data_IF_175600486712
#
_entry.id   IF_175600486712
#
_cell.length_a   1.000
_cell.length_b   1.000
_cell.length_c   1.000
_cell.angle_alpha   90.00
_cell.angle_beta   90.00
_cell.angle_gamma   90.00
#
_symmetry.space_group_name_H-M   'P 1'
#
loop_
_entity.id
_entity.type
_entity.pdbx_description
1 polymer ?
#
# COMPACT_ATOMS: atom_id res chain seq x y z
N UNK A 1 0.62 -27.09 -8.12
CA UNK A 1 0.53 -25.49 -8.67
C UNK A 1 0.60 -24.08 -7.72
N UNK A 2 0.83 -23.44 -7.60
CA UNK A 2 1.36 -22.27 -6.66
C UNK A 2 0.26 -21.77 -6.60
N UNK A 3 -0.46 -21.11 -4.62
CA UNK A 3 -1.39 -20.64 -4.73
C UNK A 3 -0.98 -19.30 -4.36
N UNK A 4 -2.07 -18.48 -5.24
CA UNK A 4 -1.97 -17.24 -4.75
C UNK A 4 -2.43 -16.49 -3.84
N UNK A 5 -1.42 -15.67 -3.15
CA UNK A 5 -1.55 -15.42 -1.98
C UNK A 5 -2.41 -13.84 -1.94
N UNK A 6 -3.42 -14.03 -1.43
CA UNK A 6 -4.47 -12.58 -1.19
C UNK A 6 -4.03 -11.99 0.16
N UNK A 7 -3.76 -10.63 -0.17
CA UNK A 7 -3.62 -9.87 0.69
C UNK A 7 -4.68 -8.47 0.60
N UNK A 8 -4.69 -7.94 1.48
CA UNK A 8 -5.88 -6.55 2.10
C UNK A 8 -4.39 -5.01 2.60
N UNK A 9 -4.67 -4.19 1.62
CA UNK A 9 -4.20 -3.33 2.02
C UNK A 9 -4.99 -1.91 2.13
N UNK A 10 -4.85 -0.87 3.55
CA UNK A 10 -5.13 0.41 3.51
C UNK A 10 -4.14 1.31 3.99
N UNK A 11 -4.47 2.33 3.59
CA UNK A 11 -3.42 3.68 4.81
C UNK A 11 -5.23 4.76 4.99
N UNK A 12 -4.85 5.26 6.14
CA UNK A 12 -6.05 6.16 7.14
C UNK A 12 -5.23 7.63 7.61
N UNK A 13 -5.39 8.70 7.47
CA UNK A 13 -4.94 10.12 8.00
C UNK A 13 -5.89 11.08 9.04
N UNK A 14 -5.58 11.11 9.80
CA UNK A 14 -6.53 12.46 10.14
C UNK A 14 -6.09 13.59 10.31
N UNK A 15 -6.13 13.88 8.91
CA UNK A 15 -5.99 15.28 8.24
C UNK A 15 -4.46 15.16 6.96
N UNK A 16 -4.48 16.02 6.24
CA UNK A 16 -4.13 15.05 5.20
C UNK A 16 -2.76 16.31 4.60
N UNK A 17 -1.57 16.90 5.50
CA UNK A 17 -0.89 16.02 6.28
C UNK A 17 -1.21 16.05 7.66
N UNK A 18 -0.99 14.89 8.34
CA UNK A 18 -1.62 14.56 9.81
C UNK A 18 -1.14 13.04 10.17
N UNK A 19 -1.69 12.94 11.26
CA UNK A 19 -1.30 11.80 11.72
C UNK A 19 -1.75 10.28 11.34
N UNK A 20 -1.27 9.77 10.68
CA UNK A 20 -1.60 8.48 10.11
C UNK A 20 -1.03 7.13 10.34
N UNK A 21 -2.22 5.93 9.94
CA UNK A 21 -1.92 4.48 10.16
C UNK A 21 -2.10 3.87 9.02
N UNK A 22 -1.14 2.72 8.57
CA UNK A 22 -0.85 1.31 7.19
C UNK A 22 -1.97 0.02 8.28
N UNK A 23 -1.98 -1.01 7.31
CA UNK A 23 -2.46 -1.57 7.65
C UNK A 23 -2.65 -3.13 6.45
N UNK A 24 -1.93 -3.82 6.92
CA UNK A 24 -2.47 -5.28 5.86
C UNK A 24 -2.75 -6.38 6.47
N UNK A 25 -3.67 -7.37 5.89
CA UNK A 25 -4.17 -8.46 6.65
C UNK A 25 -4.19 -9.82 4.96
N UNK A 26 -3.82 -10.96 4.99
CA UNK A 26 -3.94 -11.74 4.84
C UNK A 26 -5.26 -12.81 5.61
N UNK A 27 -5.90 -13.14 4.69
CA UNK A 27 -7.18 -13.79 5.38
C UNK A 27 -7.34 -14.92 5.52
N UNK A 28 -6.23 -15.76 4.54
CA UNK A 28 -5.78 -17.61 4.67
C UNK A 28 -5.74 -17.80 5.89
N UNK A 29 -4.34 -17.52 6.58
CA UNK A 29 -3.42 -17.56 7.77
C UNK A 29 -3.92 -16.57 9.01
N UNK A 30 -4.41 -15.16 8.68
CA UNK A 30 -5.28 -14.26 9.49
C UNK A 30 -4.02 -13.74 9.86
N UNK A 31 -2.71 -13.12 9.33
CA UNK A 31 -1.77 -12.91 9.52
C UNK A 31 -2.27 -11.40 9.25
N UNK A 32 -1.40 -10.30 9.98
CA UNK A 32 -2.03 -8.90 9.41
C UNK A 32 -0.70 -8.17 11.13
N UNK A 33 -0.45 -7.03 9.70
CA UNK A 33 -0.25 -5.77 11.17
C UNK A 33 0.06 -4.43 10.41
N UNK A 34 -0.08 -3.36 11.84
CA UNK A 34 -0.21 -1.86 11.65
C UNK A 34 1.11 -1.61 11.78
N UNK A 35 0.71 -0.26 11.71
CA UNK A 35 1.80 0.45 12.58
C UNK A 35 1.19 2.19 11.82
N UNK A 36 1.84 3.45 12.87
CA UNK A 36 1.21 4.76 12.07
C UNK A 36 2.74 5.51 12.22
N UNK A 37 2.77 6.98 11.73
CA UNK A 37 3.61 8.19 11.67
C UNK A 37 2.53 9.19 12.27
N UNK A 38 3.11 10.17 13.23
CA UNK A 38 2.85 10.98 13.62
C UNK A 38 2.56 12.55 12.70
N UNK A 39 3.25 12.73 11.28
CA UNK A 39 3.03 13.66 10.75
C UNK A 39 2.89 12.85 9.14
N UNK A 40 2.34 11.96 8.31
CA UNK A 40 2.39 11.57 7.23
C UNK A 40 1.03 12.33 6.46
N UNK A 41 0.63 11.27 4.96
CA UNK A 41 0.12 11.73 4.13
C UNK A 41 -1.01 10.40 4.22
N UNK A 42 -2.04 10.52 3.93
CA UNK A 42 -2.88 9.41 3.15
C UNK A 42 -2.14 8.25 2.31
N UNK A 43 -1.86 8.66 0.89
CA UNK A 43 -0.87 8.37 0.11
C UNK A 43 0.41 7.62 0.17
N UNK A 44 0.96 7.56 1.29
CA UNK A 44 2.47 7.52 2.05
C UNK A 44 1.64 6.34 3.07
N UNK A 45 0.47 6.64 3.61
CA UNK A 45 0.07 5.12 4.35
C UNK A 45 -0.09 4.14 3.85
N UNK A 46 -0.99 4.51 2.76
CA UNK A 46 -1.14 3.64 1.52
C UNK A 46 -0.75 2.58 0.77
N UNK A 47 0.56 3.39 0.28
CA UNK A 47 1.65 2.74 -0.57
C UNK A 47 2.73 2.24 1.05
N UNK A 48 2.89 2.60 2.19
CA UNK A 48 3.48 1.58 3.08
C UNK A 48 2.63 0.34 3.69
N UNK A 49 0.87 0.42 3.73
CA UNK A 49 0.93 -1.00 3.64
C UNK A 49 1.12 -2.00 2.58
N UNK A 50 1.35 -1.47 1.56
CA UNK A 50 1.83 -2.38 0.00
C UNK A 50 3.09 -2.85 0.77
N UNK A 51 4.02 -2.03 1.24
CA UNK A 51 5.49 -2.19 1.23
C UNK A 51 5.59 -3.47 2.07
N UNK A 52 5.30 -3.16 3.31
CA UNK A 52 4.86 -3.95 4.74
C UNK A 52 4.11 -4.95 4.31
N UNK A 53 3.31 -4.98 3.78
CA UNK A 53 2.56 -6.35 3.02
C UNK A 53 3.43 -7.53 2.21
N UNK A 54 4.38 -6.64 1.08
CA UNK A 54 5.45 -7.25 0.79
C UNK A 54 6.64 -7.74 1.13
N UNK A 55 7.04 -6.28 1.94
CA UNK A 55 8.07 -7.42 2.85
C UNK A 55 7.57 -8.55 3.98
N UNK A 56 6.59 -8.55 4.38
CA UNK A 56 6.34 -9.86 5.76
C UNK A 56 6.00 -10.80 4.81
N UNK A 57 5.68 -10.84 3.50
CA UNK A 57 5.55 -12.75 2.64
C UNK A 57 5.78 -12.40 1.29
N UNK A 58 7.51 -13.51 1.22
CA UNK A 58 8.18 -13.05 -0.05
C UNK A 58 7.31 -14.59 -0.89
N UNK A 59 6.08 -14.74 -0.66
CA UNK A 59 5.49 -15.39 -1.47
C UNK A 59 5.53 -14.83 -3.36
N UNK A 60 5.67 -15.99 -4.34
CA UNK A 60 6.04 -15.45 -5.56
C UNK A 60 4.75 -15.02 -6.34
N UNK A 61 3.55 -15.54 -5.52
CA UNK A 61 2.57 -14.99 -6.72
C UNK A 61 1.57 -14.46 -5.32
N UNK A 62 1.44 -12.53 -5.70
CA UNK A 62 0.46 -12.07 -4.66
C UNK A 62 -0.63 -11.67 -5.16
N UNK A 63 -1.62 -11.21 -5.12
CA UNK A 63 -2.86 -10.47 -5.51
C UNK A 63 -2.92 -9.49 -4.22
N UNK A 64 -2.55 -8.26 -4.62
CA UNK A 64 -2.74 -7.13 -3.14
C UNK A 64 -3.95 -6.84 -3.68
N UNK A 65 -5.15 -6.24 -2.80
CA UNK A 65 -6.53 -5.88 -2.86
C UNK A 65 -6.14 -4.37 -2.23
N UNK A 66 -6.16 -3.12 -3.33
CA UNK A 66 -6.07 -1.71 -2.32
C UNK A 66 -7.27 -1.22 -2.75
N UNK A 67 -8.18 -0.10 -1.81
CA UNK A 67 -9.44 0.80 -2.42
C UNK A 67 -8.29 2.25 -2.80
N UNK A 68 -7.53 2.15 -2.47
CA UNK A 68 -6.30 3.58 -3.08
C UNK A 68 -6.27 3.05 -4.83
N UNK A 69 -6.79 4.40 -5.25
CA UNK A 69 -6.56 4.56 -6.70
C UNK A 69 -5.55 4.40 -7.14
N UNK A 70 -4.42 5.05 -6.16
CA UNK A 70 -3.10 5.92 -6.43
C UNK A 70 -1.79 4.53 -6.75
N UNK A 71 -2.17 3.39 -5.50
CA UNK A 71 -1.23 2.83 -5.61
C UNK A 71 -1.86 1.73 -7.00
N UNK A 72 -2.90 1.10 -7.34
CA UNK A 72 -3.77 0.47 -8.01
C UNK A 72 -3.67 1.05 -9.61
N UNK A 73 -3.49 2.37 -9.84
CA UNK A 73 -3.34 3.25 -11.26
C UNK A 73 -1.97 2.86 -11.79
N UNK A 74 -1.16 3.23 -10.82
CA UNK A 74 0.38 3.33 -11.06
C UNK A 74 0.27 1.70 -11.47
N UNK A 75 0.35 0.89 -11.24
CA UNK A 75 0.35 -0.60 -11.38
C UNK A 75 -0.02 -0.73 -13.04
N UNK A 76 -1.62 -0.35 -12.80
CA UNK A 76 -2.92 -0.87 -13.98
C UNK A 76 -1.95 0.02 -15.56
N UNK A 77 -1.98 0.89 -15.08
CA UNK A 77 -1.33 2.49 -15.72
C UNK A 77 0.41 2.54 -16.72
N UNK A 78 1.23 1.63 -15.59
CA UNK A 78 2.35 1.74 -15.69
C UNK A 78 2.89 2.84 -15.83
N UNK A 79 2.67 3.54 -14.94
CA UNK A 79 3.50 4.70 -14.64
C UNK A 79 4.94 4.94 -14.16
N UNK A 80 5.47 3.72 -13.58
CA UNK A 80 6.45 3.57 -13.13
C UNK A 80 7.45 2.82 -14.42
N UNK A 81 6.97 2.57 -15.52
CA UNK A 81 7.93 2.88 -16.75
C UNK A 81 8.46 3.87 -17.24
N UNK A 82 7.43 5.16 -17.02
CA UNK A 82 8.43 6.11 -17.77
C UNK A 82 9.34 6.74 -16.51
N UNK A 83 8.70 6.98 -14.89
CA UNK A 83 9.50 7.29 -14.41
C UNK A 83 10.65 7.06 -13.90
N UNK A 84 11.18 5.33 -14.43
CA UNK A 84 12.41 4.56 -14.39
C UNK A 84 13.25 4.95 -15.14
N UNK A 85 12.70 5.50 -16.57
CA UNK A 85 13.38 6.28 -17.91
C UNK A 85 13.57 7.31 -17.34
N UNK A 86 12.69 8.03 -16.99
CA UNK A 86 13.06 9.46 -17.14
C UNK A 86 13.73 9.94 -15.42
N UNK A 87 14.52 9.72 -14.05
CA UNK A 87 14.90 9.56 -13.05
C UNK A 87 14.28 10.07 -11.99
N UNK A 88 12.65 9.52 -12.29
CA UNK A 88 11.11 9.36 -11.19
C UNK A 88 11.04 10.75 -11.65
N UNK A 89 10.83 11.53 -12.34
CA UNK A 89 9.97 13.04 -12.90
C UNK A 89 9.00 12.48 -13.04
N UNK A 90 7.78 13.28 -12.74
CA UNK A 90 6.74 13.51 -13.44
C UNK A 90 6.29 14.43 -14.50
N UNK A 91 5.26 14.31 -15.38
CA UNK A 91 4.78 14.97 -16.44
C UNK A 91 5.31 16.51 -16.77
N UNK A 92 5.23 17.30 -15.47
CA UNK A 92 5.76 18.45 -15.23
C UNK A 92 7.18 18.58 -15.22
N UNK A 93 7.97 17.63 -15.05
CA UNK A 93 9.68 17.42 -15.19
C UNK A 93 10.00 17.82 -13.67
N UNK A 94 8.67 17.57 -12.51
CA UNK A 94 9.10 17.45 -11.51
C UNK A 94 9.31 16.14 -10.52
N UNK A 95 9.74 16.09 -9.20
CA UNK A 95 10.42 14.89 -8.75
C UNK A 95 8.75 14.50 -8.49
N UNK A 96 8.58 12.87 -8.78
CA UNK A 96 7.62 11.89 -8.31
C UNK A 96 7.46 11.86 -6.64
N UNK A 97 6.45 12.67 -6.66
CA UNK A 97 5.48 12.37 -5.09
C UNK A 97 6.20 10.94 -4.18
N UNK A 98 6.65 11.07 -3.21
CA UNK A 98 6.78 9.91 -2.37
C UNK A 98 7.72 8.76 -3.44
N UNK A 99 8.65 9.61 -3.85
CA UNK A 99 9.38 8.06 -4.83
C UNK A 99 10.38 7.62 -3.90
N UNK A 100 10.81 7.85 -2.61
CA UNK A 100 11.29 7.06 -1.72
C UNK A 100 10.69 5.61 -1.33
N UNK A 101 9.24 5.94 -1.03
CA UNK A 101 8.23 4.52 -0.87
C UNK A 101 8.37 3.90 -2.30
N UNK A 102 7.99 4.38 -3.29
CA UNK A 102 7.53 3.71 -4.64
C UNK A 102 9.04 3.12 -5.20
N UNK A 103 10.51 3.72 -5.14
CA UNK A 103 11.60 2.70 -5.24
C UNK A 103 11.69 1.38 -4.49
N UNK A 104 11.37 1.42 -3.13
CA UNK A 104 11.09 -0.01 -2.59
C UNK A 104 10.16 -0.87 -2.75
N UNK A 105 8.60 -0.38 -2.93
CA UNK A 105 7.60 -1.07 -3.84
C UNK A 105 7.81 -1.50 -4.79
N UNK A 106 8.71 -0.75 -6.08
CA UNK A 106 9.18 -0.97 -7.56
C UNK A 106 10.10 -2.13 -7.56
N UNK A 107 10.93 -2.26 -6.40
CA UNK A 107 11.76 -3.07 -6.10
C UNK A 107 11.41 -4.76 -6.44
N UNK A 108 10.50 -4.66 -5.22
CA UNK A 108 9.74 -6.02 -4.55
C UNK A 108 8.52 -6.27 -5.25
N UNK A 109 7.71 -5.84 -6.38
CA UNK A 109 6.93 -5.82 -7.12
C UNK A 109 7.62 -6.43 -8.99
N UNK A 110 8.86 -5.31 -8.99
CA UNK A 110 9.04 -5.51 -10.77
C UNK A 110 10.45 -6.74 -10.67
N UNK A 111 11.84 -6.59 -9.54
CA UNK A 111 12.94 -6.73 -10.19
C UNK A 111 13.28 -7.84 -8.95
N UNK A 112 12.39 -8.49 -8.19
CA UNK A 112 12.37 -9.86 -7.35
C UNK A 112 11.91 -11.12 -7.47
N UNK A 113 11.44 -10.97 -8.90
CA UNK A 113 11.17 -12.18 -9.66
C UNK A 113 9.58 -12.71 -9.43
N UNK A 114 8.80 -11.81 -8.57
CA UNK A 114 7.60 -11.96 -7.96
C UNK A 114 6.57 -11.51 -8.92
N UNK A 115 5.83 -12.56 -8.85
CA UNK A 115 4.05 -12.13 -10.01
C UNK A 115 3.28 -11.32 -8.53
N UNK A 116 3.58 -10.12 -8.79
CA UNK A 116 2.75 -9.44 -7.93
C UNK A 116 1.40 -9.04 -8.90
N UNK A 117 0.03 -8.75 -8.47
CA UNK A 117 -1.04 -8.03 -9.30
C UNK A 117 -1.85 -7.36 -8.04
N UNK A 118 -2.43 -6.25 -8.91
CA UNK A 118 -3.04 -4.98 -8.05
C UNK A 118 -4.43 -5.31 -8.74
N UNK A 119 -5.46 -5.36 -7.57
CA UNK A 119 -7.21 -5.47 -7.65
C UNK A 119 -7.54 -4.10 -6.97
N UNK A 120 -8.27 -3.37 -7.71
CA UNK A 120 -8.83 -1.99 -7.03
C UNK A 120 -10.30 -2.92 -6.60
N UNK A 121 -10.19 -2.48 -4.93
CA UNK A 121 -11.54 -2.69 -4.51
C UNK A 121 -12.41 -0.98 -4.17
N UNK A 122 -13.80 -1.49 -4.13
CA UNK A 122 -14.46 -0.03 -3.57
C UNK A 122 -14.46 0.40 -2.45
N UNK A 123 -13.85 1.10 -1.51
CA UNK A 123 -13.76 1.54 -0.09
C UNK A 123 -15.42 1.50 0.35
N UNK A 124 -15.08 0.64 1.91
CA UNK A 124 -16.64 0.87 2.19
C UNK A 124 -17.56 -0.33 1.55
N UNK A 125 -17.53 -0.94 0.51
CA UNK A 125 -18.40 -1.90 0.14
C UNK A 125 -18.83 -3.14 0.60
N UNK A 126 -18.42 -3.26 1.76
CA UNK A 126 -18.94 -4.70 2.77
C UNK A 126 -18.25 -5.75 2.48
N UNK A 127 -16.65 -5.27 1.88
CA UNK A 127 -15.59 -6.84 1.43
C UNK A 127 -14.78 -6.68 3.40
N UNK A 128 -14.72 -7.77 3.94
CA UNK A 128 -14.59 -7.87 5.14
C UNK A 128 -12.95 -7.81 5.07
N UNK A 129 -12.09 -8.12 4.37
CA UNK A 129 -10.88 -8.33 4.24
C UNK A 129 -10.56 -6.38 3.87
N UNK A 130 -11.01 -5.86 3.44
CA UNK A 130 -11.01 -4.10 3.38
C UNK A 130 -11.58 -3.73 4.50
N UNK A 131 -12.43 -3.80 5.08
CA UNK A 131 -12.84 -3.41 6.10
C UNK A 131 -12.33 -3.52 7.69
N UNK A 132 -11.37 -4.92 7.86
CA UNK A 132 -10.55 -4.94 8.46
C UNK A 132 -9.39 -4.18 8.11
N UNK A 133 -8.69 -3.77 6.96
CA UNK A 133 -7.60 -2.96 7.14
C UNK A 133 -7.94 -1.68 7.11
N UNK A 134 -8.90 -1.21 6.91
CA UNK A 134 -9.57 0.23 6.91
C UNK A 134 -9.43 0.74 8.84
N UNK A 135 -10.08 -0.73 9.21
CA UNK A 135 -10.32 -0.33 10.78
C UNK A 135 -8.89 -0.42 11.48
N UNK A 136 -8.17 -1.34 11.02
CA UNK A 136 -6.44 -1.33 11.69
C UNK A 136 -6.07 -0.15 11.16
N UNK A 137 -5.87 0.59 10.13
CA UNK A 137 -5.18 1.71 10.13
C UNK A 137 -5.81 2.80 10.61
N UNK A 138 -7.41 3.19 10.80
CA UNK A 138 -7.84 4.17 11.14
C UNK A 138 -7.41 3.58 13.21
N UNK A 139 -6.97 2.99 13.77
CA UNK A 139 -7.08 2.32 14.70
C UNK A 139 -5.76 3.05 14.95
N UNK A 140 -4.36 2.55 14.05
CA UNK A 140 -3.27 3.06 14.33
C UNK A 140 -2.65 4.42 14.24
N UNK A 141 -3.41 5.27 13.21
CA UNK A 141 -3.77 6.70 13.31
C UNK A 141 -4.56 7.43 14.69
N UNK A 142 -5.41 7.06 15.02
CA UNK A 142 -6.16 7.67 15.97
C UNK A 142 -4.98 7.03 17.37
N UNK A 143 -4.17 5.95 17.16
CA UNK A 143 -3.34 5.58 18.61
C UNK A 143 -2.07 6.75 19.00
N UNK A 144 -1.70 6.70 17.27
CA UNK A 144 -0.12 8.07 17.62
C UNK A 144 -1.05 9.29 17.51
N UNK A 145 -2.37 9.82 17.14
CA UNK A 145 -2.99 11.01 17.08
C UNK A 145 -2.34 11.71 19.15
N UNK A 146 -3.55 10.68 19.77
CA UNK A 146 -3.48 10.56 20.90
C UNK A 146 -1.95 10.68 22.40
N UNK A 147 -0.96 10.48 21.19
CA UNK A 147 0.35 10.31 22.00
C UNK A 147 1.22 8.84 22.47
N UNK A 148 -0.16 8.32 22.13
CA UNK A 148 0.15 6.39 22.59
C UNK A 148 0.70 5.60 21.57
#
# INVERSE_FOLDING_TARGET
MAVERLVYTDGACLGNPGPGGWAWFEPLTGRRASGSEAQTTNQRMELTAVLRALEADPAPLVLVRSDSQYVVRCFQERWWARWRQNGFRNAKGQPVSNRDLWELVLRLVLDEGRSVRFEWVRGHAGDPGNEEVDRLAQAAARAVARGV
#
